data_IF_175265657539
#
_entry.id   IF_175265657539
#
_cell.length_a   1.000
_cell.length_b   1.000
_cell.length_c   1.000
_cell.angle_alpha   90.00
_cell.angle_beta   90.00
_cell.angle_gamma   90.00
#
_symmetry.space_group_name_H-M   'P 1'
#
loop_
_entity.id
_entity.type
_entity.pdbx_description
1 polymer ?
#
# COMPACT_ATOMS: atom_id res chain seq x y z
N UNK A 1 9.85 -2.95 13.66
CA UNK A 1 8.76 -2.22 14.44
C UNK A 1 8.69 -1.48 14.14
N UNK A 2 7.64 -0.82 13.11
CA UNK A 2 7.21 0.85 13.17
C UNK A 2 6.23 1.11 14.31
N UNK A 3 7.11 2.12 15.55
CA UNK A 3 5.90 2.80 16.24
C UNK A 3 5.06 3.87 15.90
N UNK A 4 3.85 3.48 16.46
CA UNK A 4 3.06 4.51 15.87
C UNK A 4 3.07 5.92 16.79
N UNK A 5 4.37 5.99 17.09
CA UNK A 5 4.53 7.51 18.04
C UNK A 5 5.33 8.74 17.32
N UNK A 6 5.22 8.11 16.20
CA UNK A 6 6.53 9.73 15.32
C UNK A 6 5.15 10.29 15.01
N UNK A 7 4.13 10.92 15.04
CA UNK A 7 3.40 12.08 14.70
C UNK A 7 3.59 13.03 15.92
N UNK A 8 5.14 14.12 15.93
CA UNK A 8 5.12 15.16 16.48
C UNK A 8 3.90 16.45 16.09
N UNK A 9 2.71 16.37 17.32
CA UNK A 9 2.04 17.23 17.36
C UNK A 9 2.19 18.61 16.71
N UNK A 10 1.62 19.18 15.13
CA UNK A 10 2.07 20.05 14.15
C UNK A 10 2.99 19.87 13.02
N UNK A 11 3.15 18.68 12.93
CA UNK A 11 3.53 18.27 11.28
C UNK A 11 2.04 18.50 10.22
N UNK A 12 2.63 19.35 9.13
CA UNK A 12 1.75 19.33 7.98
C UNK A 12 1.55 18.18 7.11
N UNK A 13 0.60 17.87 7.24
CA UNK A 13 0.62 16.54 6.37
C UNK A 13 0.58 15.79 5.66
N UNK A 14 1.38 16.82 4.07
CA UNK A 14 2.54 16.79 3.18
C UNK A 14 3.91 16.52 3.77
N UNK A 15 4.06 16.76 5.17
CA UNK A 15 5.64 16.15 5.46
C UNK A 15 5.59 14.59 6.54
N UNK A 16 4.69 13.95 5.83
CA UNK A 16 4.89 12.48 6.03
C UNK A 16 5.78 11.66 5.30
N UNK A 17 6.48 10.75 5.30
CA UNK A 17 7.53 10.07 4.97
C UNK A 17 6.74 9.12 3.79
N UNK A 18 7.14 9.21 2.88
CA UNK A 18 5.92 8.12 1.69
C UNK A 18 6.32 6.73 2.55
N UNK A 19 5.03 6.17 2.57
CA UNK A 19 5.00 4.73 3.09
C UNK A 19 4.80 3.95 2.92
N UNK A 20 5.41 2.28 2.60
CA UNK A 20 4.63 1.18 1.96
C UNK A 20 4.60 0.06 2.79
N UNK A 21 3.15 -0.05 2.54
CA UNK A 21 2.74 -1.36 3.09
C UNK A 21 2.77 -2.73 1.88
N UNK A 22 3.34 -3.33 2.50
CA UNK A 22 3.54 -4.89 1.24
C UNK A 22 3.29 -5.99 2.12
N UNK A 23 1.99 -6.23 1.92
CA UNK A 23 1.36 -7.73 2.31
C UNK A 23 1.87 -8.73 1.11
N UNK A 24 2.59 -9.63 1.44
CA UNK A 24 2.84 -11.11 0.68
C UNK A 24 2.19 -12.13 1.33
N UNK A 25 1.48 -12.76 0.41
CA UNK A 25 0.48 -13.38 0.33
C UNK A 25 0.97 -14.91 -0.16
N UNK A 26 0.65 -16.04 0.53
CA UNK A 26 0.90 -17.15 -0.23
C UNK A 26 0.06 -17.50 -1.64
N UNK A 27 -1.03 -17.16 -1.97
CA UNK A 27 -1.38 -17.56 -3.11
C UNK A 27 -2.38 -16.28 -3.68
N UNK A 28 -2.61 -15.96 -4.91
CA UNK A 28 -3.70 -15.27 -5.23
C UNK A 28 -4.65 -15.14 -4.53
N UNK A 29 -4.84 -13.97 -3.90
CA UNK A 29 -6.05 -13.99 -2.71
C UNK A 29 -7.41 -13.08 -3.37
N UNK A 30 -7.19 -12.60 -4.70
CA UNK A 30 -7.97 -12.07 -5.69
C UNK A 30 -8.44 -12.93 -6.52
N UNK A 31 -7.64 -13.23 -6.86
CA UNK A 31 -8.30 -14.97 -8.27
C UNK A 31 -7.83 -14.11 -9.70
N UNK A 32 -7.47 -12.72 -9.80
CA UNK A 32 -7.35 -12.08 -10.75
C UNK A 32 -5.99 -12.84 -11.61
N UNK A 33 -5.05 -13.22 -11.09
CA UNK A 33 -3.65 -14.19 -12.06
C UNK A 33 -2.75 -12.98 -11.62
N UNK A 34 -2.77 -11.85 -11.40
CA UNK A 34 -1.94 -10.75 -10.65
C UNK A 34 -0.34 -11.09 -9.93
N UNK A 35 0.65 -11.15 -10.11
CA UNK A 35 1.48 -11.13 -9.53
C UNK A 35 1.25 -10.30 -8.29
N UNK A 36 0.69 -8.88 -8.79
CA UNK A 36 0.83 -7.54 -8.05
C UNK A 36 -0.26 -7.12 -7.79
N UNK A 37 -0.81 -6.53 -6.79
CA UNK A 37 -2.05 -5.50 -6.57
C UNK A 37 -1.72 -4.18 -5.63
N UNK A 38 -1.85 -3.16 -7.03
CA UNK A 38 -2.17 -1.66 -5.93
C UNK A 38 -2.96 -1.53 -5.43
N UNK A 39 -3.07 -1.30 -4.10
CA UNK A 39 -4.40 -0.97 -3.33
C UNK A 39 -4.17 0.72 -2.76
N UNK A 40 -5.28 2.01 -3.54
CA UNK A 40 -5.38 3.10 -3.52
C UNK A 40 -6.60 3.28 -2.44
N UNK A 41 -6.64 4.09 -1.86
CA UNK A 41 -7.79 4.54 -0.63
C UNK A 41 -8.60 5.55 -1.35
N UNK A 42 -9.68 5.42 -1.18
CA UNK A 42 -10.91 6.64 -1.58
C UNK A 42 -11.29 6.88 -0.75
N UNK A 43 -11.90 8.48 -0.38
CA UNK A 43 -12.83 8.58 0.23
C UNK A 43 -14.01 8.90 -0.61
N UNK A 44 -14.96 7.42 0.02
CA UNK A 44 -16.33 7.33 -0.52
C UNK A 44 -16.91 8.52 -0.76
N UNK A 45 -17.31 9.05 0.11
CA UNK A 45 -18.26 10.59 0.33
C UNK A 45 -17.57 11.26 -0.80
N UNK A 46 -16.57 11.67 -1.12
CA UNK A 46 -16.31 12.71 -1.79
C UNK A 46 -15.33 11.96 -3.47
N UNK A 47 -15.71 11.05 -3.81
CA UNK A 47 -15.29 9.65 -4.63
C UNK A 47 -14.05 10.23 -4.81
N UNK A 48 -12.76 10.88 -4.20
CA UNK A 48 -11.29 11.20 -4.34
C UNK A 48 -10.37 10.72 -3.75
N UNK A 49 -9.16 10.19 -3.96
CA UNK A 49 -8.09 9.73 -3.27
C UNK A 49 -8.02 10.36 -1.97
N UNK A 50 -6.80 9.56 -0.85
CA UNK A 50 -7.09 9.99 0.44
C UNK A 50 -6.18 10.83 0.18
N UNK A 51 -4.87 10.49 -0.24
CA UNK A 51 -3.36 11.31 -0.65
C UNK A 51 -2.82 11.18 1.07
N UNK A 52 -2.78 10.10 1.32
CA UNK A 52 -2.02 10.08 2.64
C UNK A 52 -0.77 9.46 2.56
N UNK A 53 -0.08 9.62 1.44
CA UNK A 53 1.60 9.44 0.86
C UNK A 53 1.57 7.68 1.43
N UNK A 54 0.66 6.52 1.22
CA UNK A 54 1.02 5.63 1.94
C UNK A 54 0.24 4.62 0.63
N UNK A 55 1.02 4.12 0.40
CA UNK A 55 0.61 2.88 -0.94
C UNK A 55 1.00 1.57 -0.22
N UNK A 56 -0.38 0.64 -0.81
CA UNK A 56 -0.61 -1.01 -0.23
C UNK A 56 -0.33 -1.41 -1.51
N UNK A 57 0.56 -2.50 -1.48
CA UNK A 57 1.05 -3.54 -2.39
C UNK A 57 0.79 -5.00 -1.72
N UNK A 58 -0.29 -5.54 -2.49
CA UNK A 58 -0.50 -7.54 -2.09
C UNK A 58 0.46 -8.29 -3.05
N UNK A 59 1.82 -8.79 -2.82
CA UNK A 59 2.37 -9.81 -3.94
C UNK A 59 2.33 -10.71 -3.96
N UNK A 60 1.49 -11.50 -5.03
CA UNK A 60 0.99 -13.16 -5.03
C UNK A 60 2.10 -13.78 -5.37
N UNK A 61 2.27 -14.12 -3.80
CA UNK A 61 3.47 -15.20 -3.81
C UNK A 61 3.19 -16.89 -4.61
N UNK A 62 2.25 -17.19 -4.73
CA UNK A 62 1.72 -18.10 -5.59
C UNK A 62 2.61 -18.02 -7.24
N UNK A 63 3.02 -16.29 -7.72
CA UNK A 63 2.97 -16.32 -8.59
C UNK A 63 5.21 -16.11 -8.93
N UNK A 64 5.63 -17.37 -9.39
CA UNK A 64 7.09 -17.50 -9.75
C UNK A 64 7.58 -16.30 -10.94
N UNK A 65 6.78 -15.70 -11.74
CA UNK A 65 7.35 -14.62 -12.68
C UNK A 65 7.74 -13.92 -11.97
N UNK A 66 9.28 -13.62 -12.40
CA UNK A 66 10.35 -12.46 -12.05
C UNK A 66 9.64 -11.72 -12.67
N UNK A 67 8.69 -10.28 -12.69
CA UNK A 67 8.10 -9.45 -12.78
C UNK A 67 9.41 -8.08 -11.56
N UNK A 68 10.41 -7.32 -12.34
CA UNK A 68 10.30 -6.75 -11.90
C UNK A 68 9.86 -5.64 -11.04
N UNK A 69 10.11 -5.49 -9.71
CA UNK A 69 9.60 -4.69 -8.57
C UNK A 69 9.49 -2.84 -8.79
N UNK A 70 10.22 -2.81 -10.11
CA UNK A 70 10.60 -1.19 -10.31
C UNK A 70 10.50 -0.76 -11.91
#
# INVERSE_FOLDING_TARGET
MMDSRELAQGAEFSALPETWVIFITENDIYGAGCPLYHVERIIEELQRPFDDRAHILYVNGANREDTPLF
#
